data_IF_824052415898
#
_entry.id   IF_824052415898
#
_cell.length_a   1.000
_cell.length_b   1.000
_cell.length_c   1.000
_cell.angle_alpha   90.00
_cell.angle_beta   90.00
_cell.angle_gamma   90.00
#
_symmetry.space_group_name_H-M   'P 1'
#
loop_
_entity.id
_entity.type
_entity.pdbx_description
1 polymer ?
#
# COMPACT_ATOMS: atom_id res chain seq x y z
N UNK A 1 6.01 -3.99 -18.17
CA UNK A 1 4.85 -3.17 -17.47
C UNK A 1 3.33 -2.12 -17.92
N UNK A 2 2.67 -2.04 -18.56
CA UNK A 2 1.92 -1.02 -18.69
C UNK A 2 1.78 -0.44 -17.12
N UNK A 3 1.22 0.97 -17.03
CA UNK A 3 0.50 1.27 -15.97
C UNK A 3 -0.30 0.65 -15.07
N UNK A 4 -1.44 0.17 -15.66
CA UNK A 4 -2.53 -0.59 -15.21
C UNK A 4 -1.70 -2.21 -14.55
N UNK A 5 -0.67 -2.53 -15.18
CA UNK A 5 -0.16 -3.64 -14.40
C UNK A 5 0.68 -3.44 -13.73
N UNK A 6 1.06 -2.44 -13.50
CA UNK A 6 1.96 -1.78 -12.48
C UNK A 6 0.67 -1.53 -10.65
N UNK A 7 -0.06 -0.92 -11.23
CA UNK A 7 -1.03 -0.90 -10.00
C UNK A 7 -2.16 -2.07 -9.70
N UNK A 8 -2.54 -3.02 -10.55
CA UNK A 8 -2.66 -4.20 -10.30
C UNK A 8 -1.98 -4.85 -9.27
N UNK A 9 -0.25 -4.83 -9.19
CA UNK A 9 0.59 -5.65 -8.88
C UNK A 9 0.78 -5.33 -7.58
N UNK A 10 0.37 -3.71 -7.36
CA UNK A 10 0.67 -2.88 -5.97
C UNK A 10 -0.58 -3.48 -5.42
N UNK A 11 -1.82 -3.45 -5.42
CA UNK A 11 -3.02 -3.99 -5.37
C UNK A 11 -2.81 -5.38 -4.58
N UNK A 12 -2.60 -5.99 -5.10
CA UNK A 12 -2.01 -8.09 -4.74
C UNK A 12 -1.24 -8.12 -3.90
N UNK A 13 0.11 -6.91 -3.74
CA UNK A 13 0.83 -6.95 -2.98
C UNK A 13 -0.33 -6.61 -1.46
N UNK A 14 -0.91 -5.93 -1.48
CA UNK A 14 -1.60 -4.86 -0.13
C UNK A 14 -2.40 -5.89 0.29
N UNK A 15 -3.27 -6.63 -0.75
CA UNK A 15 -4.23 -7.66 -0.09
C UNK A 15 -3.68 -8.64 0.57
N UNK A 16 -2.45 -9.53 -0.22
CA UNK A 16 -1.68 -10.05 0.33
C UNK A 16 -0.93 -10.07 2.02
N UNK A 17 -0.41 -8.79 1.68
CA UNK A 17 0.43 -8.42 3.10
C UNK A 17 -0.76 -8.37 4.27
N UNK A 18 -2.31 -7.50 4.10
CA UNK A 18 -3.19 -7.59 4.81
C UNK A 18 -3.47 -8.80 5.54
N UNK A 19 -3.60 -9.74 4.20
CA UNK A 19 -3.79 -11.32 4.77
C UNK A 19 -3.16 -12.07 5.87
N UNK A 20 -1.73 -11.77 5.54
CA UNK A 20 -0.59 -12.09 6.70
C UNK A 20 -1.07 -11.44 7.93
N UNK A 21 -1.03 -10.24 8.01
CA UNK A 21 -1.51 -9.23 9.36
C UNK A 21 -2.47 -9.78 9.82
N UNK A 22 -3.77 -10.31 9.64
CA UNK A 22 -5.00 -10.83 9.49
C UNK A 22 -4.89 -12.12 9.88
N UNK A 23 -3.92 -13.09 9.74
CA UNK A 23 -3.80 -14.86 9.56
C UNK A 23 -3.69 -15.39 11.39
N UNK A 24 -4.52 -16.03 11.65
CA UNK A 24 -4.61 -16.45 13.20
C UNK A 24 -3.09 -17.50 13.12
N UNK A 25 -2.55 -18.01 12.49
CA UNK A 25 -1.54 -19.00 12.53
C UNK A 25 -0.22 -17.76 12.46
N UNK A 26 -0.63 -17.22 11.78
CA UNK A 26 0.84 -15.82 11.68
C UNK A 26 1.21 -15.20 13.13
N UNK A 27 -0.28 -14.84 13.62
CA UNK A 27 -0.78 -13.84 15.28
C UNK A 27 -0.13 -15.09 16.14
N UNK A 28 -0.11 -16.09 15.88
CA UNK A 28 -0.05 -17.31 16.95
C UNK A 28 1.49 -17.73 16.94
N UNK A 29 2.20 -17.27 16.04
CA UNK A 29 3.52 -17.45 15.78
C UNK A 29 4.22 -16.11 16.71
N UNK A 30 3.37 -15.23 16.72
CA UNK A 30 4.14 -13.67 17.54
C UNK A 30 4.30 -14.10 18.97
N UNK A 31 2.35 -14.50 19.01
CA UNK A 31 2.10 -14.49 20.72
C UNK A 31 2.69 -15.58 21.29
N UNK A 32 3.01 -16.99 20.77
CA UNK A 32 3.99 -17.72 21.00
C UNK A 32 5.51 -17.52 21.25
N UNK A 33 5.80 -16.29 20.72
CA UNK A 33 7.66 -16.05 20.57
C UNK A 33 7.86 -16.82 19.83
N UNK A 34 7.61 -17.11 18.31
CA UNK A 34 8.34 -18.25 18.18
C UNK A 34 9.19 -17.78 16.45
N UNK A 35 8.84 -16.20 16.49
CA UNK A 35 9.12 -15.46 15.65
C UNK A 35 9.77 -14.34 16.17
N UNK A 36 10.68 -13.44 15.52
CA UNK A 36 11.19 -12.10 15.98
C UNK A 36 9.82 -11.39 16.66
N UNK A 37 9.07 -10.40 17.47
CA UNK A 37 8.10 -9.40 17.57
C UNK A 37 8.36 -8.56 16.48
N UNK A 38 9.54 -7.96 16.43
CA UNK A 38 9.64 -6.89 14.97
C UNK A 38 8.89 -6.79 13.90
N UNK A 39 8.77 -8.25 13.67
CA UNK A 39 8.08 -8.64 12.13
C UNK A 39 6.68 -8.32 11.83
N UNK A 40 6.37 -8.69 13.40
CA UNK A 40 4.99 -7.19 12.88
C UNK A 40 4.95 -6.58 12.81
N UNK A 41 5.69 -5.47 13.67
CA UNK A 41 5.93 -4.00 13.66
C UNK A 41 6.54 -3.88 11.21
N UNK A 42 7.05 -4.91 10.88
CA UNK A 42 7.76 -4.62 9.92
C UNK A 42 6.45 -5.15 8.29
N UNK A 43 5.76 -5.71 8.99
CA UNK A 43 4.56 -6.13 8.34
C UNK A 43 3.60 -4.90 8.29
N UNK A 44 3.41 -4.41 9.70
CA UNK A 44 2.15 -3.06 9.98
C UNK A 44 2.88 -1.90 8.84
N UNK A 45 4.24 -1.64 8.94
CA UNK A 45 5.34 -0.53 8.20
C UNK A 45 4.32 -0.70 6.88
N UNK A 46 5.28 -1.94 6.48
CA UNK A 46 4.54 -2.83 4.51
C UNK A 46 3.53 -1.68 4.79
N UNK A 47 2.74 -2.62 5.24
CA UNK A 47 1.19 -2.29 4.71
C UNK A 47 0.86 -0.91 4.36
N UNK A 48 1.30 0.34 5.67
CA UNK A 48 1.20 1.44 5.88
C UNK A 48 1.95 2.03 4.65
N UNK A 49 3.19 1.75 4.09
CA UNK A 49 3.90 2.54 3.42
C UNK A 49 3.35 2.06 1.94
N UNK A 50 2.35 1.11 1.72
CA UNK A 50 2.06 0.33 0.23
C UNK A 50 0.51 0.90 0.15
N UNK A 51 0.00 1.85 1.23
CA UNK A 51 -1.41 2.53 1.20
C UNK A 51 -1.08 3.91 0.62
N UNK A 52 0.30 4.62 1.52
CA UNK A 52 0.35 5.53 1.18
C UNK A 52 0.90 5.48 -0.49
N UNK A 53 1.26 4.93 -1.01
CA UNK A 53 1.91 4.38 -2.54
C UNK A 53 0.44 4.50 -3.32
N UNK A 54 -0.58 3.61 -2.62
CA UNK A 54 -1.51 3.90 -3.54
C UNK A 54 -2.43 4.99 -3.63
N UNK A 55 -2.55 5.65 -2.53
CA UNK A 55 -3.69 6.59 -2.36
C UNK A 55 -2.50 8.13 -3.49
N UNK A 56 -1.36 7.69 -3.59
CA UNK A 56 -0.37 9.48 -4.47
C UNK A 56 -1.30 8.49 -5.63
N UNK A 57 -1.96 7.22 -6.09
CA UNK A 57 -2.05 7.33 -7.85
C UNK A 57 -3.54 7.87 -7.92
N UNK A 58 -4.37 8.97 -6.83
CA UNK A 58 -5.59 9.95 -7.01
C UNK A 58 -5.07 10.65 -8.56
N UNK A 59 -5.58 10.86 -9.02
CA UNK A 59 -5.47 11.65 -10.41
C UNK A 59 -5.23 12.83 -10.26
N UNK A 60 -4.01 12.86 -10.67
CA UNK A 60 -3.24 14.67 -11.38
C UNK A 60 -4.74 15.66 -11.93
N UNK A 61 -4.89 16.10 -11.17
CA UNK A 61 -5.82 17.09 -12.00
C UNK A 61 -5.30 18.31 -12.27
N UNK A 62 -4.67 17.70 -13.36
CA UNK A 62 -4.33 19.08 -13.78
C UNK A 62 -5.06 20.13 -14.40
N UNK A 63 -5.42 21.04 -13.34
CA UNK A 63 -5.76 22.58 -13.39
C UNK A 63 -4.84 22.93 -15.20
N UNK A 64 -5.64 23.11 -15.78
CA UNK A 64 -5.58 23.70 -17.00
C UNK A 64 -6.06 25.14 -16.34
N UNK A 65 -5.03 26.18 -16.17
CA UNK A 65 -5.23 27.74 -16.04
C UNK A 65 -5.25 28.18 -18.06
N UNK A 66 -6.65 28.40 -17.93
CA UNK A 66 -6.28 28.94 -18.55
C UNK A 66 -6.45 30.56 -18.62
N UNK A 67 -5.20 30.71 -18.38
CA UNK A 67 -4.64 32.23 -19.15
C UNK A 67 -4.95 32.61 -20.35
N UNK A 68 -5.95 33.20 -20.28
CA UNK A 68 -7.14 33.72 -21.83
C UNK A 68 -6.95 34.96 -21.03
N UNK A 69 -6.54 35.50 -20.11
CA UNK A 69 -7.33 37.12 -19.48
C UNK A 69 -6.72 38.20 -20.89
N UNK A 70 -7.30 38.21 -21.44
CA UNK A 70 -7.90 39.40 -22.15
C UNK A 70 -6.81 40.19 -22.34
N UNK A 71 -6.48 40.17 -23.94
CA UNK A 71 -5.53 41.25 -24.86
C UNK A 71 -7.32 41.97 -25.76
#
# INVERSE_FOLDING_TARGET
MEPIEILQEFNSCYIKIQAIAQNENWLKLIADKKIDPEVATHVGDTLHYLGEAMGCVEEVIEIKFNQEAES
#
